data_IF_012152406935
#
_entry.id   IF_012152406935
#
_cell.length_a   1.000
_cell.length_b   1.000
_cell.length_c   1.000
_cell.angle_alpha   90.00
_cell.angle_beta   90.00
_cell.angle_gamma   90.00
#
_symmetry.space_group_name_H-M   'P 1'
#
loop_
_entity.id
_entity.type
_entity.pdbx_description
1 polymer ?
#
# COMPACT_ATOMS: atom_id res chain seq x y z
N UNK A 1 -9.05 -3.75 2.17
CA UNK A 1 -7.47 -2.97 1.71
C UNK A 1 -7.58 -2.29 0.93
N UNK A 2 -7.40 -1.05 0.43
CA UNK A 2 -8.22 0.13 -0.76
C UNK A 2 -6.77 -0.53 -1.85
N UNK A 3 -7.18 -0.70 -2.85
CA UNK A 3 -6.73 -1.83 -3.87
C UNK A 3 -5.54 0.19 -4.47
N UNK A 4 -4.71 -0.51 -3.97
CA UNK A 4 -3.14 0.05 -4.86
C UNK A 4 -2.92 -0.31 -6.12
N UNK A 5 -3.27 0.99 -7.02
CA UNK A 5 -3.05 1.15 -8.32
C UNK A 5 -2.11 2.10 -8.78
N UNK A 6 -1.08 2.01 -9.69
CA UNK A 6 0.21 3.04 -10.86
C UNK A 6 -1.09 3.49 -12.33
N UNK A 7 -0.97 4.90 -11.77
CA UNK A 7 -1.35 5.53 -13.24
C UNK A 7 -0.78 6.06 -13.55
N UNK A 8 -0.85 6.60 -15.15
CA UNK A 8 0.26 7.75 -15.51
C UNK A 8 -0.82 9.38 -14.96
N UNK A 9 0.40 10.05 -14.40
CA UNK A 9 0.88 11.12 -13.47
C UNK A 9 0.41 12.07 -14.61
N UNK A 10 2.42 12.38 -14.87
CA UNK A 10 2.17 13.45 -16.12
C UNK A 10 2.97 12.74 -17.13
N UNK A 11 2.84 12.80 -18.45
CA UNK A 11 4.43 12.54 -19.42
C UNK A 11 5.41 12.19 -19.30
N UNK A 12 5.60 10.96 -19.48
CA UNK A 12 6.84 10.22 -18.83
C UNK A 12 6.84 9.52 -17.00
N UNK A 13 5.71 9.90 -16.54
CA UNK A 13 6.09 9.82 -14.90
C UNK A 13 4.82 9.14 -14.43
N UNK A 14 5.01 8.27 -13.27
CA UNK A 14 3.16 7.33 -13.07
C UNK A 14 3.28 7.79 -11.20
N UNK A 15 2.49 7.28 -10.94
CA UNK A 15 1.34 7.95 -9.55
C UNK A 15 1.03 6.91 -8.82
N UNK A 16 1.00 6.97 -7.77
CA UNK A 16 0.98 5.39 -6.88
C UNK A 16 -0.37 6.10 -6.27
N UNK A 17 -1.46 5.46 -6.50
CA UNK A 17 -3.01 5.75 -5.90
C UNK A 17 -3.45 4.75 -4.98
N UNK A 18 -4.26 5.41 -3.79
CA UNK A 18 -4.83 4.10 -2.89
C UNK A 18 -6.44 4.72 -2.99
N UNK A 19 -6.71 3.92 -3.84
CA UNK A 19 -8.40 4.27 -4.34
C UNK A 19 -8.57 5.42 -5.54
N UNK A 20 -8.88 6.58 -4.74
CA UNK A 20 -9.09 7.89 -5.25
C UNK A 20 -7.72 8.73 -5.31
N UNK A 21 -7.28 8.83 -4.21
CA UNK A 21 -6.26 9.56 -3.03
C UNK A 21 -4.63 9.29 -3.96
N UNK A 22 -4.47 10.33 -4.76
CA UNK A 22 -2.63 9.86 -4.54
C UNK A 22 -1.81 9.75 -3.42
N UNK A 23 -0.76 8.76 -3.24
CA UNK A 23 -0.09 8.66 -2.30
C UNK A 23 1.39 9.27 -2.79
N UNK A 24 1.41 9.09 -4.20
CA UNK A 24 3.13 10.04 -4.54
C UNK A 24 3.13 10.17 -5.93
N UNK A 25 3.21 11.14 -6.59
CA UNK A 25 3.39 11.39 -8.06
C UNK A 25 5.12 11.73 -8.21
N UNK A 26 4.77 11.83 -10.16
CA UNK A 26 6.14 11.68 -10.38
C UNK A 26 7.27 11.10 -10.39
N UNK A 27 7.01 10.01 -10.36
CA UNK A 27 7.82 8.35 -10.45
C UNK A 27 8.42 8.02 -11.72
N UNK A 28 9.69 7.53 -11.78
CA UNK A 28 9.99 6.75 -12.60
C UNK A 28 8.74 5.59 -12.78
N UNK A 29 8.57 4.61 -14.10
CA UNK A 29 7.64 3.34 -13.96
C UNK A 29 8.14 2.30 -12.77
N UNK A 30 9.96 2.12 -12.56
CA UNK A 30 10.35 1.12 -11.94
C UNK A 30 10.34 1.95 -10.53
N UNK A 31 10.47 2.83 -9.85
CA UNK A 31 10.02 3.63 -8.87
C UNK A 31 8.82 3.71 -8.34
N UNK A 32 7.65 3.65 -9.53
CA UNK A 32 6.21 3.57 -8.73
C UNK A 32 5.90 2.12 -8.80
N UNK A 33 6.36 1.68 -9.11
CA UNK A 33 6.56 -0.33 -9.21
C UNK A 33 6.58 -0.76 -7.91
N UNK A 34 8.24 -0.43 -7.40
CA UNK A 34 8.99 -0.57 -6.42
C UNK A 34 8.26 0.47 -4.94
N UNK A 35 7.91 1.19 -5.23
CA UNK A 35 6.59 1.78 -4.13
C UNK A 35 5.54 1.02 -3.38
N UNK A 36 4.68 1.26 -4.99
CA UNK A 36 3.06 0.19 -4.85
C UNK A 36 3.68 -1.02 -4.27
N UNK A 37 4.49 -1.79 -4.41
CA UNK A 37 5.13 -2.94 -3.91
C UNK A 37 5.25 -3.28 -2.07
N UNK A 38 6.00 -2.16 -1.91
CA UNK A 38 6.29 -1.52 -0.29
C UNK A 38 5.22 -1.35 -0.12
N UNK A 39 4.44 -0.55 -0.35
CA UNK A 39 2.76 0.02 0.35
C UNK A 39 2.23 -1.74 0.71
N UNK A 40 1.93 -2.03 -0.86
CA UNK A 40 1.22 -3.45 -0.13
C UNK A 40 2.09 -4.40 0.76
N UNK A 41 3.07 -4.60 1.00
CA UNK A 41 4.13 -5.53 1.53
C UNK A 41 3.62 -4.67 2.92
N UNK A 42 3.71 -2.99 3.75
CA UNK A 42 3.82 -2.90 4.60
C UNK A 42 2.27 -2.69 5.14
N UNK A 43 1.13 -2.64 4.44
CA UNK A 43 -0.64 -3.11 4.62
C UNK A 43 -0.41 -4.37 4.97
N UNK A 44 0.45 -5.44 4.43
CA UNK A 44 -0.39 -6.98 4.94
C UNK A 44 0.72 -7.04 6.37
N UNK A 45 1.80 -6.32 6.46
CA UNK A 45 2.50 -6.23 7.66
C UNK A 45 1.27 -5.47 8.91
N UNK A 46 0.68 -4.35 8.68
CA UNK A 46 -0.03 -4.09 9.42
C UNK A 46 -1.04 -5.03 9.78
N UNK A 47 -1.93 -5.58 8.87
CA UNK A 47 -3.06 -6.48 8.95
C UNK A 47 -2.56 -7.82 10.00
N UNK A 48 -1.69 -8.46 9.65
CA UNK A 48 -0.55 -9.28 10.31
C UNK A 48 -1.13 -9.16 11.69
N UNK A 49 -0.51 -7.69 12.33
CA UNK A 49 -0.20 -7.45 13.78
C UNK A 49 -1.54 -7.42 13.91
N UNK A 50 -2.60 -6.56 13.50
CA UNK A 50 -3.85 -6.54 13.89
C UNK A 50 -4.43 -8.03 14.10
N UNK A 51 -4.50 -8.94 13.14
CA UNK A 51 -4.84 -10.08 13.91
C UNK A 51 -4.01 -11.18 14.75
N UNK A 52 -2.84 -10.65 15.27
CA UNK A 52 -2.04 -11.41 15.92
C UNK A 52 -2.34 -10.60 17.41
N UNK A 53 -2.73 -9.32 17.47
CA UNK A 53 -3.09 -8.86 18.88
C UNK A 53 -4.81 -9.10 18.95
N UNK A 54 -5.80 -9.15 18.10
CA UNK A 54 -6.99 -9.91 18.47
C UNK A 54 -6.96 -11.34 18.81
N UNK A 55 -6.05 -12.34 18.27
CA UNK A 55 -6.15 -13.67 18.82
C UNK A 55 -5.35 -14.03 20.10
N UNK A 56 -4.77 -12.95 20.46
CA UNK A 56 -3.78 -12.73 22.02
C UNK A 56 -5.04 -12.35 23.18
N UNK A 57 -6.14 -11.07 22.36
CA UNK A 57 -7.28 -11.16 23.22
C UNK A 57 -8.25 -12.41 23.91
N UNK A 58 -8.39 -12.85 22.78
CA UNK A 58 -9.23 -13.72 22.50
C UNK A 58 -8.86 -15.18 23.42
N UNK A 59 -7.63 -15.25 23.84
CA UNK A 59 -7.41 -16.14 24.75
C UNK A 59 -7.12 -15.60 25.89
N UNK A 60 -7.54 -15.10 26.47
CA UNK A 60 -7.48 -14.58 27.66
C UNK A 60 -8.80 -14.30 28.17
N UNK A 61 -9.64 -15.24 28.23
CA UNK A 61 -10.48 -15.20 28.84
C UNK A 61 -11.32 -16.57 29.27
#
# INVERSE_FOLDING_TARGET
>A
MPKISIREDRPGTRGVYSGSTILIGGLAEDDAQNFAAFVRASDRLRANRARSIEARGQRGL
#
